data_IF_749588854786
#
_entry.id   IF_749588854786
#
_cell.length_a   1.000
_cell.length_b   1.000
_cell.length_c   1.000
_cell.angle_alpha   90.00
_cell.angle_beta   90.00
_cell.angle_gamma   90.00
#
_symmetry.space_group_name_H-M   'P 1'
#
loop_
_entity.id
_entity.type
_entity.pdbx_description
1 polymer ?
#
# COMPACT_ATOMS: atom_id res chain seq x y z
N UNK A 1 -7.35 3.09 11.70
CA UNK A 1 -6.33 4.01 11.27
C UNK A 1 -5.86 4.04 9.63
N UNK A 2 -5.03 5.84 9.15
CA UNK A 2 -5.29 6.08 7.59
C UNK A 2 -3.96 5.38 7.25
N UNK A 3 -3.88 4.52 6.40
CA UNK A 3 -2.17 4.25 5.98
C UNK A 3 -2.60 4.35 4.54
N UNK A 4 -1.27 5.19 4.04
CA UNK A 4 -1.45 5.73 2.53
C UNK A 4 -0.35 4.92 1.53
N UNK A 5 -0.66 4.67 0.53
CA UNK A 5 0.67 4.37 0.22
C UNK A 5 0.39 5.21 -1.12
N UNK A 6 1.67 6.16 -0.92
CA UNK A 6 1.67 7.07 -2.32
C UNK A 6 2.66 6.37 -3.49
N UNK A 7 2.77 6.87 -4.58
CA UNK A 7 3.54 6.57 -5.86
C UNK A 7 4.87 6.30 -5.81
N UNK A 8 5.28 5.57 -6.04
CA UNK A 8 7.28 5.71 -6.15
C UNK A 8 7.83 6.90 -6.87
N UNK A 9 8.54 7.88 -6.75
CA UNK A 9 8.66 8.87 -7.75
C UNK A 9 9.99 9.10 -8.53
N UNK A 10 11.03 7.83 -8.37
CA UNK A 10 12.39 7.64 -8.44
C UNK A 10 12.35 7.00 -9.78
N UNK A 11 13.21 7.19 -10.86
CA UNK A 11 13.63 6.75 -11.69
C UNK A 11 13.61 5.20 -11.77
N UNK A 12 13.18 4.45 -12.71
CA UNK A 12 13.51 2.82 -12.75
C UNK A 12 12.77 2.54 -11.02
N UNK A 13 11.82 3.19 -10.62
CA UNK A 13 11.47 2.51 -9.55
C UNK A 13 10.34 1.86 -10.02
N UNK A 14 9.67 0.56 -10.20
CA UNK A 14 8.22 -0.05 -10.15
C UNK A 14 7.42 -1.00 -8.99
N UNK A 15 8.25 -0.53 -8.15
CA UNK A 15 7.86 -0.94 -7.01
C UNK A 15 6.61 -0.31 -5.98
N UNK A 16 5.66 -0.97 -5.39
CA UNK A 16 4.63 -0.30 -4.85
C UNK A 16 4.84 -0.67 -3.06
N UNK A 17 4.13 -0.11 -2.24
CA UNK A 17 4.13 0.23 -1.22
C UNK A 17 3.30 -1.09 -1.01
N UNK A 18 2.43 -1.73 -1.09
CA UNK A 18 1.65 -2.68 -0.45
C UNK A 18 1.14 -3.33 -1.85
N UNK A 19 0.70 -4.46 -1.88
CA UNK A 19 -0.04 -5.89 -2.78
C UNK A 19 -1.27 -5.54 -2.48
N UNK A 20 -1.99 -5.93 -3.42
CA UNK A 20 -3.53 -5.59 -3.24
C UNK A 20 -4.25 -7.22 -2.02
N UNK A 21 -3.34 -8.01 -1.86
CA UNK A 21 -3.76 -9.11 -0.56
C UNK A 21 -2.98 -8.13 0.68
N UNK A 22 -1.83 -7.62 0.57
CA UNK A 22 -1.83 -6.85 1.97
C UNK A 22 -2.57 -5.70 2.33
N UNK A 23 -3.19 -5.58 1.06
CA UNK A 23 -4.31 -4.17 1.50
C UNK A 23 -5.69 -5.06 2.44
N UNK A 24 -6.12 -6.31 1.56
CA UNK A 24 -6.90 -6.74 2.27
C UNK A 24 -6.76 -7.13 3.40
N UNK A 25 -6.14 -7.52 3.85
CA UNK A 25 -5.71 -7.80 5.12
C UNK A 25 -5.76 -6.94 6.40
N UNK A 26 -4.97 -5.64 5.80
CA UNK A 26 -5.53 -4.30 6.53
C UNK A 26 -6.81 -3.85 6.43
N UNK A 27 -7.34 -4.06 5.71
CA UNK A 27 -8.80 -3.77 6.04
C UNK A 27 -9.61 -5.10 6.89
N UNK A 28 -9.73 -5.92 6.68
CA UNK A 28 -10.10 -6.92 7.42
C UNK A 28 -9.56 -6.62 8.86
N UNK A 29 -7.89 -5.89 9.37
CA UNK A 29 -7.73 -5.78 10.35
C UNK A 29 -8.42 -4.43 10.92
N UNK A 30 -9.45 -3.53 10.14
CA UNK A 30 -9.56 -2.33 10.57
C UNK A 30 -9.30 -1.22 10.31
N UNK A 31 -8.21 -0.71 9.76
CA UNK A 31 -7.39 -0.20 9.18
C UNK A 31 -8.05 0.29 7.99
N UNK A 32 -7.92 2.23 7.22
CA UNK A 32 -8.40 2.62 6.47
C UNK A 32 -7.17 3.32 5.16
#
# INVERSE_FOLDING_TARGET
MRVGVPKEIKNHEYRVGLTPASVAELVHAGHE
#
